data_IF_552870424796
#
_entry.id   IF_552870424796
#
_cell.length_a   1.000
_cell.length_b   1.000
_cell.length_c   1.000
_cell.angle_alpha   90.00
_cell.angle_beta   90.00
_cell.angle_gamma   90.00
#
_symmetry.space_group_name_H-M   'P 1'
#
loop_
_entity.id
_entity.type
_entity.pdbx_description
1 polymer ?
#
# COMPACT_ATOMS: atom_id res chain seq x y z
N UNK A 1 -28.85 -6.50 0.98
CA UNK A 1 -28.04 -7.84 1.06
C UNK A 1 -27.23 -7.93 -0.09
N UNK A 2 -26.31 -7.92 0.21
CA UNK A 2 -24.83 -7.66 -1.11
C UNK A 2 -24.09 -9.21 -0.54
N UNK A 3 -24.29 -10.05 -1.42
CA UNK A 3 -23.05 -11.19 -1.35
C UNK A 3 -23.50 -11.99 -0.22
N UNK A 4 -24.31 -13.19 -0.96
CA UNK A 4 -23.86 -14.31 -0.58
C UNK A 4 -22.43 -14.68 -0.81
N UNK A 5 -21.63 -15.18 0.01
CA UNK A 5 -20.23 -15.96 -0.15
C UNK A 5 -20.49 -16.97 -0.50
N UNK A 6 -19.26 -17.46 -1.71
CA UNK A 6 -19.35 -18.61 -2.20
C UNK A 6 -18.85 -19.60 -1.01
N UNK A 7 -19.59 -20.92 -0.74
CA UNK A 7 -19.00 -21.94 0.31
C UNK A 7 -17.54 -22.15 0.58
N UNK A 8 -16.57 -21.79 -0.64
CA UNK A 8 -15.19 -22.16 -0.10
C UNK A 8 -14.75 -20.58 0.72
N UNK A 9 -14.93 -19.59 0.26
CA UNK A 9 -14.86 -18.26 0.85
C UNK A 9 -15.30 -18.29 2.56
N UNK A 10 -16.93 -18.86 2.77
CA UNK A 10 -17.35 -19.16 4.01
C UNK A 10 -16.59 -19.91 4.97
N UNK A 11 -16.35 -21.05 4.25
CA UNK A 11 -14.92 -22.10 5.20
C UNK A 11 -14.01 -21.14 5.48
N UNK A 12 -12.92 -20.28 4.19
CA UNK A 12 -12.21 -20.14 4.80
C UNK A 12 -12.20 -18.78 5.96
N UNK A 13 -13.27 -17.92 5.43
CA UNK A 13 -13.79 -17.01 7.07
C UNK A 13 -13.78 -17.58 8.11
N UNK A 14 -14.50 -18.41 7.91
CA UNK A 14 -14.40 -19.32 9.44
C UNK A 14 -13.54 -19.85 10.21
N UNK A 15 -12.65 -20.55 9.42
CA UNK A 15 -11.51 -21.13 10.05
C UNK A 15 -10.24 -19.51 10.49
N UNK A 16 -10.60 -18.28 9.76
CA UNK A 16 -9.95 -17.60 10.21
C UNK A 16 -10.37 -16.94 11.17
N UNK A 17 -11.58 -16.70 11.53
CA UNK A 17 -12.10 -16.69 12.60
C UNK A 17 -11.65 -17.82 14.23
N UNK A 18 -11.96 -18.88 13.91
CA UNK A 18 -11.36 -19.95 14.44
C UNK A 18 -10.26 -19.70 15.06
N UNK A 19 -9.25 -19.08 14.19
CA UNK A 19 -7.75 -19.14 14.45
C UNK A 19 -7.82 -17.67 15.06
N UNK A 20 -8.32 -16.91 15.47
CA UNK A 20 -8.49 -15.38 15.81
C UNK A 20 -7.70 -14.57 15.45
N UNK A 21 -7.87 -14.48 13.67
CA UNK A 21 -7.08 -13.68 13.00
C UNK A 21 -7.83 -12.81 13.09
N UNK A 22 -9.14 -12.90 12.92
CA UNK A 22 -10.44 -11.63 13.02
C UNK A 22 -11.46 -12.29 13.83
N UNK A 23 -11.77 -10.85 14.73
CA UNK A 23 -12.99 -11.37 15.48
C UNK A 23 -14.20 -11.34 15.26
N UNK A 24 -14.66 -10.93 13.93
CA UNK A 24 -15.59 -11.29 13.44
C UNK A 24 -15.66 -11.75 11.51
N UNK A 25 -16.79 -11.80 11.41
CA UNK A 25 -17.33 -11.64 10.06
C UNK A 25 -17.01 -10.61 9.15
N UNK A 26 -17.79 -9.89 9.74
CA UNK A 26 -17.09 -8.08 9.55
C UNK A 26 -16.54 -7.29 9.70
N UNK A 27 -15.79 -8.09 10.35
CA UNK A 27 -13.78 -7.36 10.55
C UNK A 27 -13.23 -7.87 9.56
N UNK A 28 -13.35 -9.73 9.13
CA UNK A 28 -12.61 -10.06 7.83
C UNK A 28 -12.97 -9.22 6.73
N UNK A 29 -13.98 -9.20 6.48
CA UNK A 29 -14.59 -8.34 5.18
C UNK A 29 -14.50 -6.98 5.69
N UNK A 30 -14.45 -5.85 6.10
CA UNK A 30 -13.71 -4.72 5.66
C UNK A 30 -12.34 -4.45 5.35
N UNK A 31 -11.37 -5.78 6.46
CA UNK A 31 -10.21 -5.75 5.91
C UNK A 31 -9.89 -6.23 4.38
N UNK A 32 -10.68 -7.34 4.12
CA UNK A 32 -10.67 -7.89 2.66
C UNK A 32 -10.96 -6.31 1.53
N UNK A 33 -12.13 -6.09 2.02
CA UNK A 33 -12.08 -4.23 0.93
C UNK A 33 -11.43 -3.55 1.17
N UNK A 34 -10.55 -3.25 2.25
CA UNK A 34 -9.80 -1.93 2.01
C UNK A 34 -8.31 -2.46 1.45
N UNK A 35 -8.15 -3.92 1.48
CA UNK A 35 -6.74 -4.44 0.43
C UNK A 35 -7.37 -4.44 -0.90
N UNK A 36 -8.57 -4.88 -1.23
CA UNK A 36 -9.10 -4.53 -3.10
C UNK A 36 -8.95 -2.83 -3.05
N UNK A 37 -9.17 -2.14 -2.24
CA UNK A 37 -9.36 -0.39 -2.61
C UNK A 37 -7.71 -0.27 -2.27
N UNK A 38 -7.03 -0.59 -1.32
CA UNK A 38 -5.57 -0.50 -1.33
C UNK A 38 -4.89 -0.79 -3.06
N UNK A 39 -5.43 -2.32 -3.63
CA UNK A 39 -4.69 -2.61 -4.96
C UNK A 39 -5.50 -1.61 -5.62
N UNK A 40 -6.32 -1.42 -6.05
CA UNK A 40 -6.70 -0.21 -6.86
C UNK A 40 -6.26 1.25 -7.16
N UNK A 41 -5.86 1.85 -5.92
CA UNK A 41 -5.11 2.58 -5.67
C UNK A 41 -3.66 2.42 -5.77
N UNK A 42 -3.03 1.21 -6.06
CA UNK A 42 -1.44 1.15 -6.38
C UNK A 42 -1.64 0.86 -7.74
N UNK A 43 -2.65 0.15 -8.41
CA UNK A 43 -2.59 -0.18 -10.15
C UNK A 43 -2.73 1.25 -10.45
N UNK A 44 -3.54 2.46 -9.90
CA UNK A 44 -3.64 3.81 -10.43
C UNK A 44 -2.25 4.55 -10.29
N UNK A 45 -1.74 4.37 -9.11
CA UNK A 45 -0.26 5.08 -8.93
C UNK A 45 0.76 4.43 -9.65
N UNK A 46 0.67 3.42 -10.57
CA UNK A 46 1.65 2.64 -11.22
C UNK A 46 1.18 3.29 -12.79
N UNK A 47 0.09 3.37 -13.11
CA UNK A 47 -0.38 3.79 -14.28
C UNK A 47 0.13 5.60 -14.37
N UNK A 48 -0.17 5.58 -13.37
CA UNK A 48 0.70 7.57 -13.75
C UNK A 48 1.52 7.73 -13.93
N UNK A 49 2.61 6.88 -13.07
CA UNK A 49 4.28 6.74 -12.56
C UNK A 49 4.15 6.45 -14.39
N UNK A 50 3.91 5.00 -14.90
CA UNK A 50 4.29 4.90 -16.45
C UNK A 50 4.07 5.96 -17.07
N UNK A 51 2.96 6.75 -17.00
CA UNK A 51 2.64 7.80 -17.97
C UNK A 51 4.10 8.90 -18.07
N UNK A 52 4.11 9.18 -16.26
CA UNK A 52 5.40 10.15 -16.60
C UNK A 52 6.40 10.28 -16.74
N UNK A 53 6.57 8.64 -16.39
CA UNK A 53 8.05 8.16 -16.96
C UNK A 53 8.25 8.71 -19.02
N UNK A 54 6.99 8.57 -19.35
CA UNK A 54 6.65 8.18 -20.60
C UNK A 54 6.90 9.93 -21.47
N UNK A 55 6.31 10.60 -20.56
CA UNK A 55 6.30 12.49 -20.49
C UNK A 55 7.16 12.74 -20.82
N UNK A 56 8.46 12.19 -19.94
CA UNK A 56 9.78 12.58 -19.80
C UNK A 56 10.21 13.36 -18.23
N UNK A 57 8.74 13.14 -17.42
CA UNK A 57 8.66 13.96 -16.00
C UNK A 57 9.45 13.57 -14.87
N UNK A 58 10.73 12.54 -15.50
CA UNK A 58 11.47 11.92 -14.54
C UNK A 58 12.75 13.10 -13.80
N UNK A 59 13.27 12.69 -12.99
CA UNK A 59 14.43 13.29 -11.65
C UNK A 59 15.64 12.18 -12.19
N UNK A 60 16.46 13.27 -13.12
CA UNK A 60 18.14 12.20 -12.82
C UNK A 60 18.36 11.88 -11.75
N UNK A 61 18.86 10.93 -11.45
CA UNK A 61 19.50 9.73 -10.70
C UNK A 61 20.55 10.79 -9.93
N UNK A 62 21.12 11.05 -10.45
CA UNK A 62 22.44 11.92 -10.15
C UNK A 62 21.52 13.01 -8.76
N UNK A 63 20.80 13.61 -9.65
CA UNK A 63 20.15 15.14 -8.97
C UNK A 63 19.22 14.37 -7.55
N UNK A 64 19.04 13.40 -7.80
CA UNK A 64 18.20 12.83 -6.71
C UNK A 64 18.97 12.47 -5.20
N UNK A 65 19.93 11.78 -5.81
CA UNK A 65 21.56 11.75 -4.76
C UNK A 65 21.69 12.90 -4.06
N UNK A 66 22.49 13.67 -5.00
CA UNK A 66 22.88 14.85 -4.42
C UNK A 66 21.99 15.57 -3.72
N UNK A 67 20.44 15.35 -3.85
CA UNK A 67 19.47 16.17 -2.54
C UNK A 67 19.79 15.52 -1.19
N UNK A 68 19.80 13.96 -1.41
CA UNK A 68 19.74 13.76 -0.04
C UNK A 68 20.91 13.04 0.71
N UNK A 69 22.17 13.22 -0.32
CA UNK A 69 23.22 13.76 0.55
C UNK A 69 23.27 14.84 1.55
N UNK A 70 22.40 15.93 0.64
CA UNK A 70 22.64 17.31 1.15
C UNK A 70 21.25 17.35 2.36
N UNK A 71 20.60 16.68 2.38
CA UNK A 71 19.32 16.73 3.41
C UNK A 71 20.39 15.51 4.76
N UNK A 72 20.64 14.11 4.62
CA UNK A 72 21.57 13.54 5.50
C UNK A 72 22.28 14.63 6.21
N UNK A 73 23.55 15.33 5.55
CA UNK A 73 24.42 16.53 5.89
C UNK A 73 24.13 17.30 6.96
N UNK A 74 22.74 18.14 6.49
CA UNK A 74 21.96 18.44 6.99
C UNK A 74 20.95 18.25 8.37
N UNK A 75 20.80 16.86 8.74
CA UNK A 75 20.00 16.64 9.83
C UNK A 75 21.53 16.09 10.37
N UNK A 76 22.37 15.21 9.93
CA UNK A 76 23.62 14.89 11.22
C UNK A 76 24.26 16.20 11.46
N UNK A 77 24.07 17.53 11.02
CA UNK A 77 24.25 19.04 11.73
C UNK A 77 23.59 19.35 13.03
N UNK A 78 22.47 18.94 12.44
CA UNK A 78 20.69 19.39 13.48
C UNK A 78 20.71 18.59 14.71
N UNK A 79 21.78 17.34 14.91
CA UNK A 79 21.78 16.24 15.91
C UNK A 79 22.89 16.42 16.83
N UNK A 80 23.67 17.32 16.27
CA UNK A 80 24.81 17.72 17.15
C UNK A 80 24.92 19.44 18.09
N UNK A 81 23.71 19.84 18.36
CA UNK A 81 23.42 20.93 18.78
C UNK A 81 22.65 20.70 19.98
#
# INVERSE_FOLDING_TARGET
MIATIAEEQARFLEAAIASGKYQDEKAALTEAVKLLQRRDEFVQTLDRASADIKAGNGIPAEEVFRKLEEQIARDAKRKVI
#
